data_IF_499191550366
#
_entry.id   IF_499191550366
#
_cell.length_a   1.000
_cell.length_b   1.000
_cell.length_c   1.000
_cell.angle_alpha   90.00
_cell.angle_beta   90.00
_cell.angle_gamma   90.00
#
_symmetry.space_group_name_H-M   'P 1'
#
loop_
_entity.id
_entity.type
_entity.pdbx_description
1 polymer ?
#
# COMPACT_ATOMS: atom_id res chain seq x y z
N UNK A 1 -2.76 -10.11 -21.08
CA UNK A 1 -1.41 -9.89 -20.31
C UNK A 1 -1.41 -11.38 -19.55
N UNK A 2 0.04 -12.07 -20.01
CA UNK A 2 0.57 -12.78 -19.24
C UNK A 2 1.25 -12.73 -17.49
N UNK A 3 0.75 -13.72 -17.40
CA UNK A 3 1.02 -13.66 -15.10
C UNK A 3 2.05 -13.86 -15.14
N UNK A 4 3.30 -13.19 -14.83
CA UNK A 4 4.51 -13.17 -14.25
C UNK A 4 4.63 -14.39 -13.57
N UNK A 5 5.73 -15.58 -13.84
CA UNK A 5 6.17 -16.58 -13.42
C UNK A 5 7.06 -16.60 -12.26
N UNK A 6 7.33 -15.26 -11.91
CA UNK A 6 8.73 -15.03 -11.13
C UNK A 6 8.06 -14.88 -10.09
N UNK A 7 8.29 -15.77 -9.33
CA UNK A 7 7.89 -16.30 -7.27
C UNK A 7 8.05 -14.50 -6.50
N UNK A 8 8.87 -13.35 -6.98
CA UNK A 8 8.84 -12.24 -6.15
C UNK A 8 7.76 -11.66 -6.63
N UNK A 9 7.48 -11.73 -7.97
CA UNK A 9 6.55 -10.87 -8.47
C UNK A 9 4.95 -11.15 -7.61
N UNK A 10 4.60 -12.19 -7.53
CA UNK A 10 3.55 -13.22 -7.10
C UNK A 10 3.29 -12.64 -5.57
N UNK A 11 4.30 -12.78 -5.00
CA UNK A 11 4.93 -12.13 -3.57
C UNK A 11 4.21 -10.90 -3.37
N UNK A 12 4.79 -10.15 -4.19
CA UNK A 12 5.08 -8.69 -4.15
C UNK A 12 3.45 -8.21 -4.04
N UNK A 13 2.66 -8.59 -5.14
CA UNK A 13 1.43 -8.43 -5.59
C UNK A 13 0.55 -8.89 -4.61
N UNK A 14 0.66 -10.31 -3.74
CA UNK A 14 0.12 -10.27 -2.31
C UNK A 14 0.15 -9.21 -1.53
N UNK A 15 1.19 -9.30 -0.94
CA UNK A 15 1.78 -8.09 -0.42
C UNK A 15 0.76 -6.68 -0.22
N UNK A 16 1.09 -6.14 -1.28
CA UNK A 16 0.27 -5.49 -1.76
C UNK A 16 -1.55 -5.32 -1.52
N UNK A 17 -2.17 -6.32 -2.24
CA UNK A 17 -3.12 -6.73 -1.60
C UNK A 17 -3.65 -7.19 -0.20
N UNK A 18 -2.51 -7.53 0.42
CA UNK A 18 -2.87 -7.09 2.03
C UNK A 18 -2.68 -6.03 2.53
N UNK A 19 -1.91 -5.31 1.84
CA UNK A 19 -1.75 -3.84 2.06
C UNK A 19 -3.02 -2.65 2.14
N UNK A 20 -3.63 -3.27 0.74
CA UNK A 20 -4.93 -2.83 0.30
C UNK A 20 -5.72 -3.44 1.32
N UNK A 21 -6.36 -4.91 2.17
CA UNK A 21 -7.19 -4.83 2.70
C UNK A 21 -7.33 -4.30 4.20
N UNK A 22 -5.82 -4.14 4.24
CA UNK A 22 -5.30 -3.34 5.92
C UNK A 22 -6.15 -1.88 5.53
N UNK A 23 -5.52 -1.03 4.32
CA UNK A 23 -6.48 -0.07 4.09
C UNK A 23 -8.31 0.26 4.02
N UNK A 24 -8.62 -1.03 4.06
CA UNK A 24 -9.79 -1.39 3.91
C UNK A 24 -10.50 -1.01 5.21
N UNK A 25 -9.85 -1.94 5.56
CA UNK A 25 -9.80 -2.32 7.39
C UNK A 25 -9.84 -0.95 8.19
N UNK A 26 -8.80 -0.35 7.78
CA UNK A 26 -8.42 1.15 8.57
C UNK A 26 -9.46 2.39 8.31
N UNK A 27 -10.07 2.54 6.91
CA UNK A 27 -11.36 2.97 6.49
C UNK A 27 -12.63 2.53 7.71
N UNK A 28 -12.49 1.39 8.01
CA UNK A 28 -14.25 1.13 8.16
C UNK A 28 -14.08 1.15 9.41
N UNK A 29 -12.88 1.53 9.95
CA UNK A 29 -12.15 1.84 11.82
C UNK A 29 -12.10 3.71 12.08
N UNK A 30 -12.90 4.05 10.68
CA UNK A 30 -12.04 5.26 10.83
C UNK A 30 -13.55 6.35 10.23
N UNK A 31 -14.81 6.00 11.22
CA UNK A 31 -15.53 7.18 10.68
C UNK A 31 -15.59 8.55 10.29
N UNK A 32 -15.14 9.26 11.06
CA UNK A 32 -14.90 10.51 10.53
C UNK A 32 -14.13 10.64 9.35
N UNK A 33 -13.37 9.40 8.52
CA UNK A 33 -13.51 9.80 7.37
C UNK A 33 -14.60 9.86 6.43
N UNK A 34 -15.21 8.08 6.73
CA UNK A 34 -16.58 8.34 5.98
C UNK A 34 -17.47 9.09 6.43
N UNK A 35 -17.85 9.76 7.13
CA UNK A 35 -18.42 11.04 7.41
C UNK A 35 -18.33 12.36 6.75
N UNK A 36 -16.84 12.19 6.03
CA UNK A 36 -16.33 13.23 5.03
C UNK A 36 -16.48 13.23 3.76
N UNK A 37 -17.65 13.79 2.71
CA UNK A 37 -17.59 13.32 1.52
C UNK A 37 -16.40 13.51 0.74
N UNK A 38 -15.37 14.38 1.16
CA UNK A 38 -13.74 14.20 0.87
C UNK A 38 -13.18 13.35 0.57
N UNK A 39 -13.07 13.00 2.14
CA UNK A 39 -11.88 12.06 3.14
C UNK A 39 -12.80 10.10 2.28
N UNK A 40 -14.60 10.34 2.31
CA UNK A 40 -14.14 8.86 1.85
C UNK A 40 -14.25 8.97 0.07
N UNK A 41 -14.14 9.73 -0.58
CA UNK A 41 -14.04 9.84 -2.08
C UNK A 41 -12.45 10.00 -2.14
N UNK A 42 -11.42 10.27 -1.26
CA UNK A 42 -9.84 9.91 -1.31
C UNK A 42 -9.52 9.03 -1.16
N UNK A 43 -10.47 8.16 0.21
CA UNK A 43 -10.11 6.33 0.77
C UNK A 43 -10.28 5.60 -0.74
N UNK A 44 -11.34 5.84 -1.33
CA UNK A 44 -11.95 4.89 -1.96
C UNK A 44 -10.92 5.12 -3.65
N UNK A 45 -10.34 6.40 -3.77
CA UNK A 45 -9.66 6.53 -5.04
C UNK A 45 -8.00 5.77 -4.70
N UNK A 46 -7.80 6.21 -3.51
CA UNK A 46 -6.43 5.26 -3.22
C UNK A 46 -6.36 4.09 -3.03
N UNK A 47 -7.48 3.32 -2.13
CA UNK A 47 -7.72 1.66 -2.38
C UNK A 47 -7.58 1.25 -3.33
N UNK A 48 -8.05 2.26 -4.91
CA UNK A 48 -8.92 1.35 -6.32
C UNK A 48 -7.01 1.35 -7.06
N UNK A 49 -6.48 2.67 -6.45
CA UNK A 49 -4.89 2.66 -6.86
C UNK A 49 -4.10 1.57 -6.27
N UNK A 50 -4.04 1.32 -5.18
CA UNK A 50 -3.08 0.60 -4.61
C UNK A 50 -3.61 -1.31 -5.10
N UNK A 51 -4.90 -1.25 -5.08
CA UNK A 51 -5.20 -2.47 -6.05
C UNK A 51 -4.75 -2.75 -7.23
N UNK A 52 -4.83 -2.16 -7.90
CA UNK A 52 -4.59 -1.20 -9.55
C UNK A 52 -2.82 -1.74 -9.71
N UNK A 53 -2.26 -1.15 -8.84
CA UNK A 53 -0.90 -1.73 -8.43
C UNK A 53 -0.61 -3.05 -8.07
N UNK A 54 -1.01 -3.92 -7.29
CA UNK A 54 -1.07 -4.97 -7.00
C UNK A 54 -1.67 -5.79 -8.01
N UNK A 55 -2.28 -5.55 -8.77
CA UNK A 55 -2.83 -6.33 -10.54
C UNK A 55 -1.80 -6.04 -11.38
N UNK A 56 -0.86 -4.94 -11.77
CA UNK A 56 -0.42 -4.75 -12.61
C UNK A 56 1.41 -5.48 -12.06
N UNK A 57 1.58 -5.47 -10.81
CA UNK A 57 2.99 -6.27 -9.70
C UNK A 57 2.70 -7.48 -10.27
N UNK A 58 1.36 -8.22 -10.52
CA UNK A 58 1.03 -9.66 -10.88
C UNK A 58 1.23 -9.92 -12.09
N UNK A 59 0.91 -8.98 -13.03
CA UNK A 59 1.52 -9.03 -14.42
C UNK A 59 2.93 -8.88 -14.57
N UNK A 60 4.00 -8.78 -14.42
CA UNK A 60 5.30 -8.79 -14.59
C UNK A 60 5.99 -7.53 -14.80
N UNK A 61 4.87 -6.16 -14.56
CA UNK A 61 5.11 -5.09 -15.26
C UNK A 61 6.40 -4.69 -14.46
N UNK A 62 7.61 -4.40 -15.37
CA UNK A 62 8.99 -4.35 -14.15
C UNK A 62 9.27 -2.78 -13.97
N UNK A 63 8.46 -1.55 -14.41
CA UNK A 63 8.78 -0.07 -14.73
C UNK A 63 7.88 -0.20 -13.00
N UNK A 64 6.81 -0.87 -12.98
CA UNK A 64 5.81 -0.56 -11.83
C UNK A 64 6.50 -0.51 -10.31
N UNK A 65 8.07 -0.98 -10.19
CA UNK A 65 8.51 -1.10 -9.08
C UNK A 65 9.12 0.64 -8.65
N UNK A 66 9.01 1.81 -9.38
CA UNK A 66 9.39 3.08 -9.28
C UNK A 66 8.53 3.39 -9.25
N UNK A 67 7.03 3.33 -9.50
CA UNK A 67 6.01 3.74 -9.33
C UNK A 67 5.64 3.46 -7.48
N UNK A 68 5.78 2.53 -7.22
CA UNK A 68 5.93 1.84 -5.54
C UNK A 68 6.62 2.29 -4.96
N UNK A 69 7.86 2.55 -5.61
CA UNK A 69 8.82 3.12 -4.42
C UNK A 69 8.83 4.67 -4.50
N UNK A 70 7.99 5.59 -5.55
CA UNK A 70 7.83 6.91 -5.35
C UNK A 70 6.72 7.26 -4.52
N UNK A 71 6.09 6.04 -4.65
CA UNK A 71 4.20 6.12 -3.32
C UNK A 71 4.95 5.80 -2.18
N UNK A 72 5.92 5.10 -1.69
CA UNK A 72 6.35 5.08 -0.22
C UNK A 72 7.19 6.31 -0.03
N UNK A 73 7.93 6.78 -0.84
CA UNK A 73 8.87 8.09 -0.26
C UNK A 73 7.43 9.34 -0.05
N UNK A 74 6.75 9.24 -0.67
CA UNK A 74 5.66 10.66 -0.53
C UNK A 74 4.84 9.68 0.68
N UNK A 75 4.65 8.31 0.67
CA UNK A 75 3.43 8.30 2.27
C UNK A 75 4.85 8.42 2.92
N UNK A 76 5.89 8.55 3.68
CA UNK A 76 6.56 7.61 4.65
C UNK A 76 7.29 9.48 4.93
N UNK A 77 7.12 10.49 3.85
CA UNK A 77 7.37 12.16 4.25
C UNK A 77 5.66 12.47 5.11
N UNK A 78 4.48 11.97 4.88
CA UNK A 78 3.10 12.51 5.68
C UNK A 78 3.09 11.62 6.54
N UNK A 79 3.06 10.47 6.45
CA UNK A 79 2.34 9.43 7.17
C UNK A 79 2.78 9.32 9.12
N UNK A 80 4.15 10.03 9.39
CA UNK A 80 4.98 10.46 10.59
C UNK A 80 3.97 11.24 11.90
N UNK A 81 3.52 11.93 10.90
CA UNK A 81 2.53 13.25 11.65
C UNK A 81 1.28 12.49 11.89
N UNK A 82 0.92 11.68 11.08
CA UNK A 82 -0.47 11.20 11.21
C UNK A 82 -0.60 10.07 12.43
N UNK A 83 0.58 8.88 12.03
CA UNK A 83 0.80 8.16 13.36
C UNK A 83 1.03 9.07 14.70
N UNK A 84 1.37 10.19 15.04
CA UNK A 84 1.68 10.63 16.22
C UNK A 84 0.47 11.01 16.75
N UNK A 85 -0.72 11.80 15.56
CA UNK A 85 -2.29 11.98 16.04
C UNK A 85 -2.93 10.65 16.29
N UNK A 86 -2.52 9.73 15.82
CA UNK A 86 -3.64 8.64 15.93
C UNK A 86 -3.43 7.57 16.53
N UNK A 87 -1.73 7.67 17.18
CA UNK A 87 -1.39 6.84 18.26
C UNK A 87 -2.01 7.45 19.56
N UNK A 88 -2.51 8.55 19.87
CA UNK A 88 -3.36 9.44 20.84
C UNK A 88 -4.79 9.24 21.12
N UNK A 89 -5.19 9.38 19.54
CA UNK A 89 -6.65 9.32 19.50
C UNK A 89 -7.14 8.07 19.23
N UNK A 90 -6.21 7.24 18.50
CA UNK A 90 -7.04 5.72 17.54
C UNK A 90 -5.88 5.02 17.29
N UNK A 91 -5.52 4.39 18.30
CA UNK A 91 -4.29 3.79 18.49
C UNK A 91 -4.20 2.25 17.40
N UNK A 92 -5.53 1.96 17.40
CA UNK A 92 -5.75 0.57 16.56
C UNK A 92 -5.22 0.98 14.90
N UNK A 93 -5.93 2.08 14.26
CA UNK A 93 -5.26 2.57 13.01
C UNK A 93 -4.06 3.14 13.06
N UNK A 94 -3.30 3.92 14.34
CA UNK A 94 -1.90 4.17 13.92
C UNK A 94 -1.43 2.46 13.54
N UNK A 95 -1.60 1.59 14.29
CA UNK A 95 -0.98 -0.02 14.14
C UNK A 95 -1.10 -0.28 13.01
N UNK A 96 -2.33 -0.49 12.56
CA UNK A 96 -2.81 -0.63 10.65
C UNK A 96 -2.47 0.14 9.79
N UNK A 97 -2.03 1.18 10.23
CA UNK A 97 -0.95 2.30 9.19
C UNK A 97 0.20 1.83 9.21
N UNK A 98 1.38 1.48 10.51
CA UNK A 98 2.49 0.77 10.54
C UNK A 98 2.67 -0.49 9.78
N UNK A 99 1.58 -1.39 10.39
CA UNK A 99 2.04 -2.79 9.06
C UNK A 99 1.39 -2.55 7.71
N UNK A 100 0.74 -1.58 7.56
CA UNK A 100 0.40 -1.40 6.40
C UNK A 100 1.89 -1.06 5.11
N UNK A 101 2.40 0.10 6.19
CA UNK A 101 3.80 0.81 5.38
C UNK A 101 5.04 -0.35 5.45
N UNK A 102 5.16 -0.85 6.51
CA UNK A 102 5.73 -2.41 6.69
C UNK A 102 5.85 -3.27 5.30
N UNK A 103 4.09 -4.09 4.94
CA UNK A 103 4.12 -4.78 4.30
C UNK A 103 4.04 -3.98 2.47
N UNK A 104 4.23 -2.47 2.30
CA UNK A 104 4.37 -1.97 1.27
C UNK A 104 6.12 -1.89 1.10
N UNK A 105 7.00 -1.62 2.09
CA UNK A 105 8.25 -1.67 2.12
C UNK A 105 8.48 -2.82 1.49
N UNK A 106 8.10 -4.37 2.20
CA UNK A 106 8.33 -5.24 1.77
C UNK A 106 8.17 -5.60 0.50
N UNK A 107 7.08 -5.55 0.10
CA UNK A 107 6.64 -5.72 -1.19
C UNK A 107 7.62 -4.89 -2.47
N UNK A 108 8.02 -3.65 -1.93
CA UNK A 108 8.84 -2.81 -3.30
C UNK A 108 10.63 -3.09 -2.89
N UNK A 109 10.86 -3.77 -1.65
CA UNK A 109 12.29 -4.88 -1.66
C UNK A 109 12.37 -5.98 -2.52
N UNK A 110 11.26 -6.82 -2.35
CA UNK A 110 11.23 -7.84 -3.02
C UNK A 110 10.92 -7.59 -4.60
N UNK A 111 10.31 -6.39 -5.09
CA UNK A 111 10.39 -6.42 -6.79
C UNK A 111 11.91 -5.62 -7.07
N UNK A 112 13.01 -5.33 -6.56
CA UNK A 112 14.06 -4.68 -6.61
C UNK A 112 14.82 -5.46 -6.58
N UNK A 113 14.94 -6.48 -5.41
CA UNK A 113 15.86 -7.89 -5.47
C UNK A 113 15.75 -8.78 -6.49
N UNK A 114 14.43 -8.45 -7.03
CA UNK A 114 14.58 -9.53 -8.09
C UNK A 114 15.04 -9.00 -9.69
N UNK A 115 15.46 -7.33 -9.44
CA UNK A 115 16.14 -6.92 -10.61
C UNK A 115 17.42 -6.72 -10.63
N UNK A 116 18.30 -7.30 -9.95
CA UNK A 116 19.48 -7.52 -9.86
C UNK A 116 20.02 -8.60 -10.17
N UNK A 117 19.29 -9.54 -10.86
CA UNK A 117 19.90 -10.86 -11.69
C UNK A 117 19.09 -10.89 -13.22
N UNK A 118 18.78 -9.79 -13.40
CA UNK A 118 18.51 -8.93 -15.25
C UNK A 118 20.28 -9.08 -15.49
#
# INVERSE_FOLDING_TARGET
>A
MKISLNSNFIKSSNLIFISALLGIINLLLSPEIISSQKGLKTSIITILLILTLGVLIRYGVSWIKYILLILIILGLFNTPAVIKYMLIYNPINAIIIILQSLVQISATVLLFRNSIKE
#
